data_IF_771801944107
#
_entry.id   IF_771801944107
#
_cell.length_a   1.000
_cell.length_b   1.000
_cell.length_c   1.000
_cell.angle_alpha   90.00
_cell.angle_beta   90.00
_cell.angle_gamma   90.00
#
_symmetry.space_group_name_H-M   'P 1'
#
loop_
_entity.id
_entity.type
_entity.pdbx_description
1 polymer ?
#
# COMPACT_ATOMS: atom_id res chain seq x y z
N UNK A 1 -57.99 48.88 18.87
CA UNK A 1 -59.48 47.68 18.59
C UNK A 1 -59.29 46.34 17.75
N UNK A 2 -59.59 45.30 18.40
CA UNK A 2 -58.76 44.10 17.53
C UNK A 2 -57.88 43.57 16.55
N UNK A 3 -56.48 43.06 17.50
CA UNK A 3 -56.47 41.65 17.14
C UNK A 3 -56.69 40.74 15.91
N UNK A 4 -55.58 40.41 14.74
CA UNK A 4 -55.64 39.19 14.62
C UNK A 4 -53.79 39.13 14.21
N UNK A 5 -53.36 37.73 15.05
CA UNK A 5 -52.46 36.97 14.69
C UNK A 5 -52.57 35.68 13.46
N UNK A 6 -51.45 36.11 12.62
CA UNK A 6 -51.44 34.14 12.13
C UNK A 6 -49.45 34.27 11.97
N UNK A 7 -49.19 33.18 12.60
CA UNK A 7 -48.02 32.61 12.60
C UNK A 7 -47.87 31.44 11.84
N UNK A 8 -47.16 32.15 11.01
CA UNK A 8 -46.79 30.62 10.18
C UNK A 8 -45.46 30.12 10.70
N UNK A 9 -45.78 28.51 10.98
CA UNK A 9 -44.43 27.71 11.63
C UNK A 9 -43.73 27.48 10.10
N UNK A 10 -42.27 28.04 10.81
CA UNK A 10 -41.12 27.84 9.63
C UNK A 10 -40.41 26.15 10.92
N UNK A 11 -40.57 25.21 10.12
CA UNK A 11 -40.15 24.00 10.19
C UNK A 11 -38.35 24.07 10.20
N UNK A 12 -38.02 25.02 11.22
CA UNK A 12 -36.21 24.73 10.81
C UNK A 12 -35.76 23.28 11.78
N UNK A 13 -35.49 22.44 10.91
CA UNK A 13 -34.58 21.11 10.79
C UNK A 13 -33.52 22.01 11.60
N UNK A 14 -33.13 21.93 12.97
CA UNK A 14 -31.75 22.35 13.59
C UNK A 14 -30.99 21.06 13.26
N UNK A 15 -29.99 21.18 12.14
CA UNK A 15 -29.44 20.30 12.46
C UNK A 15 -28.02 20.76 13.24
N UNK A 16 -28.21 19.71 14.65
CA UNK A 16 -27.18 19.89 15.82
C UNK A 16 -25.93 19.71 15.26
N UNK A 17 -25.43 21.06 15.20
CA UNK A 17 -23.55 20.67 14.91
C UNK A 17 -23.58 20.16 16.59
N UNK A 18 -22.58 18.71 15.83
CA UNK A 18 -22.31 18.47 17.30
C UNK A 18 -20.76 19.03 17.17
N UNK A 19 -20.52 19.44 18.74
CA UNK A 19 -18.92 20.61 19.12
C UNK A 19 -18.37 19.01 18.78
N UNK A 20 -16.93 19.22 17.64
CA UNK A 20 -15.82 18.75 17.65
C UNK A 20 -15.43 17.96 19.18
N UNK A 21 -15.38 18.96 20.09
CA UNK A 21 -14.95 18.76 21.72
C UNK A 21 -15.54 17.16 22.30
N UNK A 22 -16.94 17.35 21.58
CA UNK A 22 -17.80 15.99 22.53
C UNK A 22 -17.30 15.01 21.93
N UNK A 23 -17.76 14.89 19.94
CA UNK A 23 -17.16 13.41 19.47
C UNK A 23 -15.85 13.29 20.30
N UNK A 24 -14.62 13.95 19.99
CA UNK A 24 -13.56 13.55 20.19
C UNK A 24 -13.39 12.99 21.72
N UNK A 25 -13.57 13.21 22.73
CA UNK A 25 -14.08 12.94 24.11
C UNK A 25 -14.56 11.18 24.46
N UNK A 26 -16.29 11.31 23.38
CA UNK A 26 -16.34 10.17 23.40
C UNK A 26 -15.47 9.01 22.66
N UNK A 27 -14.68 9.18 21.92
CA UNK A 27 -13.77 8.25 20.85
C UNK A 27 -12.56 8.31 21.97
N UNK A 28 -12.02 9.08 22.75
CA UNK A 28 -10.95 9.04 22.91
C UNK A 28 -11.42 8.07 24.84
N UNK A 29 -12.56 8.02 25.14
CA UNK A 29 -12.90 7.25 26.05
C UNK A 29 -13.49 5.98 25.65
N UNK A 30 -13.82 5.58 24.32
CA UNK A 30 -14.19 4.15 23.97
C UNK A 30 -13.09 3.73 23.87
N UNK A 31 -11.82 4.17 23.26
CA UNK A 31 -10.65 3.65 23.65
C UNK A 31 -9.80 2.69 24.81
N UNK A 32 -10.38 4.09 25.77
CA UNK A 32 -9.67 3.56 27.01
C UNK A 32 -10.32 2.38 27.67
N UNK A 33 -11.95 2.05 27.23
CA UNK A 33 -12.49 1.49 28.01
C UNK A 33 -13.25 0.20 27.31
N UNK A 34 -13.03 0.14 25.63
CA UNK A 34 -13.79 -0.97 25.23
C UNK A 34 -12.33 -2.24 25.29
N UNK A 35 -12.88 -3.25 25.21
CA UNK A 35 -12.40 -4.87 25.40
C UNK A 35 -11.82 -5.18 24.10
N UNK A 36 -10.79 -6.10 24.29
CA UNK A 36 -10.54 -6.27 23.22
C UNK A 36 -11.38 -7.16 22.03
N UNK A 37 -11.88 -7.41 22.35
CA UNK A 37 -13.01 -8.22 21.57
C UNK A 37 -13.78 -8.37 20.24
N UNK A 38 -13.37 -6.69 19.55
CA UNK A 38 -13.79 -6.97 18.31
C UNK A 38 -15.46 -5.95 18.50
N UNK A 39 -15.77 -5.77 19.19
CA UNK A 39 -17.11 -4.92 19.73
C UNK A 39 -17.10 -3.67 19.35
N UNK A 40 -18.23 -3.33 18.66
CA UNK A 40 -18.12 -2.08 17.89
C UNK A 40 -19.27 -1.47 18.85
N UNK A 41 -18.96 0.17 19.30
CA UNK A 41 -19.78 1.01 20.45
C UNK A 41 -20.23 2.05 19.09
N UNK A 42 -21.41 1.90 18.87
CA UNK A 42 -21.88 3.47 18.30
C UNK A 42 -21.36 4.74 18.88
N UNK A 43 -21.38 5.54 18.40
CA UNK A 43 -20.72 6.72 18.48
C UNK A 43 -22.17 7.57 19.02
N UNK A 44 -22.54 7.84 20.04
CA UNK A 44 -23.93 8.72 20.33
C UNK A 44 -23.79 10.23 20.25
N UNK A 45 -22.61 10.88 19.91
CA UNK A 45 -22.55 12.76 19.15
C UNK A 45 -22.85 12.62 18.09
N UNK A 46 -22.99 11.66 17.15
CA UNK A 46 -23.59 11.68 16.04
C UNK A 46 -25.09 11.62 15.49
N UNK A 47 -25.45 12.32 13.94
CA UNK A 47 -26.43 12.09 13.63
C UNK A 47 -26.75 10.30 13.65
N UNK A 48 -28.36 9.90 13.93
CA UNK A 48 -28.84 9.01 14.12
C UNK A 48 -28.50 8.25 12.25
N UNK A 49 -28.62 9.14 11.07
CA UNK A 49 -28.49 8.96 9.47
C UNK A 49 -27.14 8.66 8.95
N UNK A 50 -26.77 9.03 9.87
CA UNK A 50 -24.79 8.76 9.65
C UNK A 50 -24.02 8.16 11.10
N UNK A 51 -24.25 6.95 10.70
CA UNK A 51 -23.79 6.03 12.37
C UNK A 51 -22.29 6.25 11.92
N UNK A 52 -21.52 6.19 13.11
CA UNK A 52 -19.99 5.40 13.18
C UNK A 52 -19.73 4.77 14.62
N UNK A 53 -18.85 4.50 14.66
CA UNK A 53 -18.25 3.49 15.79
C UNK A 53 -17.32 3.23 16.13
N UNK A 54 -16.84 3.15 17.04
CA UNK A 54 -15.76 3.12 17.96
C UNK A 54 -15.55 1.43 18.07
N UNK A 55 -14.26 1.02 17.93
CA UNK A 55 -13.91 -0.36 18.53
C UNK A 55 -12.55 -0.73 18.80
N UNK A 56 -12.14 -1.85 19.39
CA UNK A 56 -11.36 -2.08 19.93
C UNK A 56 -11.08 -3.75 19.69
N UNK A 57 -10.33 -4.09 19.20
CA UNK A 57 -10.07 -5.80 18.56
C UNK A 57 -8.72 -5.58 18.43
N UNK A 58 -8.29 -6.93 19.37
CA UNK A 58 -7.13 -7.37 19.62
C UNK A 58 -5.95 -6.24 19.60
N UNK A 59 -4.44 -6.00 19.40
CA UNK A 59 -3.93 -4.67 19.72
C UNK A 59 -4.39 -3.17 19.06
N UNK A 60 -5.51 -3.62 17.94
CA UNK A 60 -5.91 -2.64 17.48
C UNK A 60 -7.09 -1.64 18.18
N UNK A 61 -7.33 -0.42 17.83
CA UNK A 61 -8.23 0.50 18.13
C UNK A 61 -8.46 1.37 16.90
N UNK A 62 -9.68 2.32 16.77
CA UNK A 62 -10.49 3.07 15.90
C UNK A 62 -11.43 3.37 15.51
N UNK A 63 -11.79 3.74 14.43
CA UNK A 63 -13.43 4.12 13.81
C UNK A 63 -14.12 3.40 13.05
N UNK A 64 -15.05 3.38 13.06
CA UNK A 64 -15.88 2.09 12.01
C UNK A 64 -16.69 3.06 10.96
N UNK A 65 -17.01 2.98 9.74
CA UNK A 65 -18.29 3.83 8.84
C UNK A 65 -18.64 2.73 8.34
N UNK A 66 -20.13 2.40 8.47
CA UNK A 66 -20.29 1.16 7.43
C UNK A 66 -20.46 1.75 5.73
N UNK A 67 -20.23 0.92 4.95
CA UNK A 67 -19.98 0.95 3.18
C UNK A 67 -20.09 -0.15 2.35
N UNK A 68 -19.74 -0.03 0.88
CA UNK A 68 -20.43 -0.92 0.20
C UNK A 68 -19.64 -2.36 0.54
N UNK A 69 -19.82 -2.81 0.20
CA UNK A 69 -19.16 -4.49 -0.17
C UNK A 69 -18.24 -4.60 -1.40
N UNK A 70 -18.56 -3.42 -2.42
CA UNK A 70 -17.29 -3.27 -3.43
C UNK A 70 -16.39 -2.50 -3.09
N UNK A 71 -16.29 -1.55 -1.75
CA UNK A 71 -14.87 -0.80 -1.46
C UNK A 71 -13.92 -1.97 -0.96
N UNK A 72 -13.16 -2.06 -1.78
CA UNK A 72 -12.12 -2.71 -1.50
C UNK A 72 -11.15 -1.60 -0.98
N UNK A 73 -10.44 -1.68 0.13
CA UNK A 73 -9.39 -0.72 0.78
C UNK A 73 -8.34 -1.44 1.89
N UNK A 74 -7.10 -0.94 1.37
CA UNK A 74 -6.17 -1.60 2.72
C UNK A 74 -4.81 -0.59 2.55
N UNK A 75 -5.02 0.46 2.96
CA UNK A 75 -3.72 1.20 3.58
C UNK A 75 -2.92 1.55 4.39
N UNK A 76 -2.05 1.96 4.37
CA UNK A 76 -1.09 2.24 5.91
C UNK A 76 -0.11 2.81 5.94
N UNK A 77 0.35 3.79 6.68
CA UNK A 77 1.61 4.00 7.26
C UNK A 77 2.12 3.85 8.38
N UNK A 78 3.01 4.39 8.88
CA UNK A 78 3.87 4.08 10.11
C UNK A 78 2.69 3.79 11.54
N UNK A 79 1.74 4.48 11.72
CA UNK A 79 0.70 4.92 12.71
C UNK A 79 -0.71 4.79 12.29
N UNK A 80 -1.33 4.26 11.18
CA UNK A 80 -2.56 4.20 10.70
C UNK A 80 -2.88 3.57 9.69
N UNK A 81 -4.15 2.91 9.55
CA UNK A 81 -4.35 1.80 8.76
C UNK A 81 -5.61 2.48 8.00
N UNK A 82 -6.00 2.36 7.33
CA UNK A 82 -7.58 2.62 6.19
C UNK A 82 -8.14 1.04 5.84
N UNK A 83 -8.84 0.56 5.79
CA UNK A 83 -9.05 -1.02 5.54
C UNK A 83 -10.42 -0.79 5.42
N UNK A 84 -10.80 -1.76 4.44
CA UNK A 84 -12.70 -2.41 4.61
C UNK A 84 -12.61 -3.79 5.51
N UNK A 85 -13.36 -3.75 6.45
CA UNK A 85 -13.98 -5.19 6.41
C UNK A 85 -15.00 -5.77 6.70
N UNK A 86 -15.47 -7.05 6.19
CA UNK A 86 -16.99 -7.53 6.59
C UNK A 86 -17.12 -8.05 7.77
N UNK A 87 -18.23 -7.80 8.52
CA UNK A 87 -18.51 -8.55 9.58
C UNK A 87 -19.84 -8.85 9.74
N UNK A 88 -20.35 -10.39 10.40
CA UNK A 88 -21.80 -10.38 10.44
C UNK A 88 -22.42 -9.82 11.84
N UNK A 89 -23.14 -8.82 11.29
CA UNK A 89 -23.80 -8.01 12.14
C UNK A 89 -25.09 -8.50 12.40
N UNK A 90 -26.02 -9.24 13.14
CA UNK A 90 -27.69 -9.35 13.42
C UNK A 90 -27.58 -10.28 12.26
N UNK A 91 -26.82 -10.85 11.95
CA UNK A 91 -26.98 -12.30 10.76
C UNK A 91 -27.04 -11.61 9.62
N UNK A 92 -26.85 -10.32 9.07
CA UNK A 92 -26.37 -9.70 8.13
C UNK A 92 -24.82 -9.57 7.73
N UNK A 93 -24.57 -9.64 6.57
CA UNK A 93 -23.28 -9.45 6.50
C UNK A 93 -23.10 -7.87 5.70
N UNK A 94 -21.79 -7.05 6.70
CA UNK A 94 -21.89 -5.67 6.24
C UNK A 94 -20.29 -5.26 6.36
N UNK A 95 -20.24 -4.27 5.46
CA UNK A 95 -18.89 -3.73 5.16
C UNK A 95 -18.73 -2.77 6.31
N UNK A 96 -16.95 -2.08 6.48
CA UNK A 96 -16.86 -1.15 7.28
C UNK A 96 -15.50 -0.94 6.86
N UNK A 97 -15.44 0.41 6.51
CA UNK A 97 -14.44 1.08 6.48
C UNK A 97 -14.28 1.86 7.65
N UNK A 98 -12.74 1.53 8.13
CA UNK A 98 -11.94 1.51 9.42
C UNK A 98 -11.04 2.19 9.14
N UNK A 99 -10.68 3.31 10.28
CA UNK A 99 -9.55 4.26 10.46
C UNK A 99 -9.07 3.37 11.76
N UNK A 100 -7.86 2.67 11.89
CA UNK A 100 -7.37 2.06 13.03
C UNK A 100 -5.56 2.44 13.30
N UNK A 101 -5.26 1.93 14.83
CA UNK A 101 -3.83 2.28 15.23
C UNK A 101 -3.81 1.12 15.89
N UNK A 102 -2.70 0.79 15.76
CA UNK A 102 -2.13 0.07 16.75
C UNK A 102 -0.75 0.72 18.26
N UNK A 103 -0.57 1.93 18.15
CA UNK A 103 -0.12 2.81 18.32
C UNK A 103 -0.53 3.18 19.87
N UNK A 104 -0.52 2.49 20.84
CA UNK A 104 -1.11 2.68 22.19
C UNK A 104 -0.92 3.96 22.62
N UNK A 105 0.13 4.33 22.48
CA UNK A 105 0.83 5.51 22.98
C UNK A 105 0.71 6.92 22.80
N UNK A 106 -0.01 7.06 20.87
CA UNK A 106 -0.52 8.06 19.99
C UNK A 106 -1.72 7.95 20.19
N UNK A 107 -2.89 6.92 21.29
CA UNK A 107 -4.25 6.70 20.94
C UNK A 107 -5.29 8.27 21.48
N UNK A 108 -4.62 9.00 21.97
CA UNK A 108 -5.61 10.10 22.15
C UNK A 108 -5.11 11.42 20.82
N UNK A 109 -4.26 11.82 20.34
CA UNK A 109 -3.78 11.79 19.15
C UNK A 109 -4.61 11.77 18.12
N UNK A 110 -3.87 9.89 17.65
CA UNK A 110 -5.16 9.39 16.88
C UNK A 110 -6.22 9.65 16.79
N UNK A 111 -6.84 9.84 18.23
CA UNK A 111 -8.74 10.40 18.59
C UNK A 111 -8.94 11.58 17.52
N UNK A 112 -8.20 12.20 17.29
CA UNK A 112 -8.27 13.46 16.59
C UNK A 112 -8.41 13.80 14.78
N UNK A 113 -8.05 12.57 14.33
CA UNK A 113 -8.09 11.88 13.07
C UNK A 113 -9.34 10.76 12.89
N UNK A 114 -9.62 10.40 14.05
CA UNK A 114 -10.80 9.73 13.61
C UNK A 114 -11.89 10.16 13.93
N UNK A 115 -11.84 11.49 14.94
CA UNK A 115 -13.11 12.26 15.07
C UNK A 115 -13.33 13.20 13.83
N UNK A 116 -12.41 13.33 12.92
CA UNK A 116 -12.12 14.34 11.78
C UNK A 116 -12.25 13.01 10.20
N UNK A 117 -12.23 12.02 10.49
CA UNK A 117 -12.84 10.80 9.31
C UNK A 117 -14.29 11.18 9.84
N UNK A 118 -15.29 10.45 10.97
CA UNK A 118 -16.60 10.46 10.90
C UNK A 118 -17.15 11.63 11.13
N UNK A 119 -16.87 13.09 11.28
CA UNK A 119 -17.24 14.02 11.57
C UNK A 119 -18.20 14.07 10.36
N UNK A 120 -19.68 14.64 10.06
CA UNK A 120 -20.49 15.35 9.22
C UNK A 120 -20.61 17.09 9.54
N UNK A 121 -19.74 17.84 9.51
CA UNK A 121 -19.57 19.14 9.72
C UNK A 121 -19.19 19.54 8.37
N UNK A 122 -19.63 20.96 7.46
CA UNK A 122 -20.70 21.27 7.37
C UNK A 122 -22.34 20.89 7.79
N UNK A 123 -22.20 19.22 6.90
CA UNK A 123 -23.10 18.57 6.60
C UNK A 123 -23.05 16.96 6.18
N UNK A 124 -24.09 16.34 5.99
CA UNK A 124 -24.19 15.01 5.52
C UNK A 124 -22.59 14.35 3.85
N UNK A 125 -22.82 15.62 3.26
CA UNK A 125 -21.56 15.87 2.27
C UNK A 125 -20.43 15.18 2.26
N UNK A 126 -19.84 15.81 4.00
CA UNK A 126 -18.54 15.17 3.98
C UNK A 126 -18.60 13.54 4.56
N UNK A 127 -19.50 12.93 4.72
CA UNK A 127 -19.63 11.54 5.11
C UNK A 127 -19.82 11.03 3.50
N UNK A 128 -20.68 11.36 2.94
CA UNK A 128 -20.96 10.89 1.23
C UNK A 128 -19.48 10.61 0.63
N UNK A 129 -18.35 12.01 0.72
CA UNK A 129 -17.22 12.22 -0.08
C UNK A 129 -16.26 11.17 0.29
N UNK A 130 -16.11 10.69 1.83
CA UNK A 130 -15.44 10.24 2.24
C UNK A 130 -15.37 9.04 1.93
N UNK A 131 -16.78 8.27 1.50
CA UNK A 131 -17.18 6.68 0.83
C UNK A 131 -17.24 6.49 -0.43
N UNK A 132 -17.53 7.58 -1.29
CA UNK A 132 -17.05 8.00 -2.80
C UNK A 132 -15.87 7.72 -2.71
N UNK A 133 -14.70 8.78 -2.43
CA UNK A 133 -13.59 8.52 -2.78
C UNK A 133 -12.44 8.37 -1.25
N UNK A 134 -12.64 7.76 -0.46
CA UNK A 134 -11.83 7.15 0.59
C UNK A 134 -10.05 7.67 0.72
N UNK A 135 -10.16 6.90 -0.95
CA UNK A 135 -8.23 7.09 -0.84
C UNK A 135 -8.11 8.93 -0.77
N UNK A 136 -9.10 9.79 -1.81
CA UNK A 136 -8.37 10.83 -1.47
C UNK A 136 -8.27 11.70 0.01
N UNK A 137 -9.30 11.35 1.04
CA UNK A 137 -9.24 11.68 2.24
C UNK A 137 -7.77 10.75 2.97
N UNK A 138 -7.56 9.67 2.54
CA UNK A 138 -6.29 9.07 3.11
C UNK A 138 -5.55 9.71 2.46
N UNK A 139 -4.86 10.18 1.38
CA UNK A 139 -3.76 10.52 0.84
C UNK A 139 -3.26 12.27 1.71
N UNK A 140 -4.35 13.02 1.80
CA UNK A 140 -4.24 14.16 2.76
C UNK A 140 -3.59 13.60 3.62
N UNK A 141 -4.32 12.95 4.64
CA UNK A 141 -3.68 12.51 6.13
C UNK A 141 -2.47 11.19 6.02
N UNK A 142 -2.33 10.63 4.92
CA UNK A 142 -1.00 10.41 4.52
C UNK A 142 0.15 11.33 4.28
N UNK A 143 -0.19 12.25 3.99
CA UNK A 143 0.88 13.29 3.02
C UNK A 143 1.30 14.46 4.72
N UNK A 144 0.08 14.55 5.64
CA UNK A 144 0.11 15.79 6.91
C UNK A 144 0.82 14.82 7.50
N UNK A 145 0.96 12.87 8.13
CA UNK A 145 1.20 12.60 9.52
C UNK A 145 2.29 11.45 9.04
N UNK A 146 2.18 11.10 7.87
CA UNK A 146 3.33 9.65 7.03
C UNK A 146 4.56 10.38 6.77
N UNK A 147 5.24 10.26 7.43
CA UNK A 147 6.81 10.31 5.95
C UNK A 147 6.53 10.05 4.59
N UNK A 148 6.12 10.85 3.71
CA UNK A 148 5.99 11.08 2.52
C UNK A 148 7.04 10.48 1.68
N UNK A 149 7.95 9.60 2.14
CA UNK A 149 9.41 9.03 0.96
C UNK A 149 8.73 7.50 1.60
N UNK A 150 7.87 6.65 1.86
CA UNK A 150 7.42 5.43 1.44
C UNK A 150 6.99 5.35 0.18
N UNK A 151 6.96 5.82 -0.46
CA UNK A 151 6.03 5.72 -1.99
C UNK A 151 6.30 4.39 -2.28
N UNK A 152 5.25 3.40 -1.95
CA UNK A 152 5.48 2.33 -2.66
C UNK A 152 5.57 2.21 -4.03
N UNK A 153 5.96 2.30 -4.71
CA UNK A 153 6.82 1.96 -6.27
C UNK A 153 5.76 0.76 -6.91
N UNK A 154 4.87 0.58 -6.89
CA UNK A 154 3.56 -0.18 -6.96
C UNK A 154 4.58 -1.07 -8.59
N UNK A 155 4.86 -0.11 -9.27
CA UNK A 155 5.55 -0.75 -10.76
C UNK A 155 6.95 -1.13 -10.42
N UNK A 156 7.83 -1.28 -9.09
CA UNK A 156 8.88 -1.61 -8.94
C UNK A 156 8.34 -3.28 -8.97
N UNK A 157 7.38 -3.85 -7.81
CA UNK A 157 6.85 -4.71 -7.97
C UNK A 157 6.12 -5.52 -9.27
N UNK A 158 5.52 -4.94 -9.96
CA UNK A 158 4.46 -5.03 -11.03
C UNK A 158 5.74 -5.48 -12.18
N UNK A 159 7.38 -5.18 -12.10
CA UNK A 159 8.17 -5.70 -13.17
C UNK A 159 8.35 -6.85 -12.13
N UNK A 160 8.59 -7.18 -10.88
CA UNK A 160 8.99 -8.23 -10.53
C UNK A 160 7.95 -9.85 -10.76
N UNK A 161 6.86 -9.20 -10.61
CA UNK A 161 5.61 -10.10 -11.22
C UNK A 161 5.46 -10.50 -12.86
N UNK A 162 6.04 -9.00 -13.19
CA UNK A 162 5.86 -9.66 -15.19
C UNK A 162 7.38 -10.50 -15.03
N UNK A 163 8.26 -10.46 -14.81
CA UNK A 163 9.26 -11.34 -14.79
C UNK A 163 9.70 -12.63 -14.52
N UNK A 164 8.79 -12.63 -13.31
CA UNK A 164 8.16 -14.15 -12.85
C UNK A 164 6.84 -14.94 -13.86
N UNK A 165 6.24 -14.50 -14.83
CA UNK A 165 5.37 -14.45 -15.87
C UNK A 165 6.12 -14.87 -16.74
N UNK A 166 6.84 -14.36 -17.14
CA UNK A 166 8.06 -14.44 -18.17
C UNK A 166 8.35 -15.79 -18.29
N UNK A 167 9.13 -16.48 -16.74
CA UNK A 167 9.44 -17.41 -16.56
C UNK A 167 8.90 -18.53 -16.70
N UNK A 168 7.55 -18.34 -15.87
CA UNK A 168 6.59 -19.37 -15.66
C UNK A 168 6.46 -19.25 -17.12
N UNK A 169 5.70 -18.69 -17.97
CA UNK A 169 5.55 -19.19 -19.70
C UNK A 169 6.27 -20.09 -20.09
N UNK A 170 8.12 -19.66 -19.86
CA UNK A 170 9.19 -20.34 -20.47
C UNK A 170 9.37 -21.87 -19.83
N UNK A 171 8.85 -22.41 -19.07
CA UNK A 171 8.49 -23.30 -18.06
C UNK A 171 9.47 -23.45 -17.03
N UNK A 172 10.22 -22.29 -16.30
CA UNK A 172 11.39 -22.76 -15.25
C UNK A 172 10.48 -22.71 -13.87
N UNK A 173 11.15 -23.46 -13.43
CA UNK A 173 11.36 -23.26 -11.97
C UNK A 173 11.77 -22.31 -11.23
N UNK A 174 10.90 -21.10 -10.13
CA UNK A 174 11.64 -20.05 -9.73
C UNK A 174 11.29 -20.28 -8.55
N UNK A 175 11.95 -19.45 -7.82
CA UNK A 175 12.04 -18.59 -5.86
C UNK A 175 12.25 -17.17 -5.90
N UNK A 176 10.40 -17.13 -6.25
CA UNK A 176 10.52 -15.24 -5.80
C UNK A 176 11.15 -14.62 -4.71
N UNK A 177 12.65 -14.33 -4.04
CA UNK A 177 13.18 -14.40 -3.03
C UNK A 177 13.33 -12.78 -2.04
N UNK A 178 12.73 -11.64 -3.86
CA UNK A 178 13.14 -10.10 -3.25
C UNK A 178 11.61 -9.97 -1.78
N UNK A 179 11.10 -10.18 -1.91
CA UNK A 179 9.91 -10.02 -0.50
C UNK A 179 10.21 -9.96 0.52
N UNK A 180 11.26 -11.28 0.55
CA UNK A 180 11.72 -11.85 1.78
C UNK A 180 13.56 -11.56 1.97
N UNK A 181 13.65 -10.40 1.51
CA UNK A 181 15.34 -9.98 1.76
C UNK A 181 16.26 -10.89 1.01
N UNK A 182 15.75 -11.73 -0.18
CA UNK A 182 16.18 -12.46 -0.47
C UNK A 182 17.74 -11.23 -1.63
N UNK A 183 18.92 -12.04 -1.95
CA UNK A 183 19.99 -11.04 -2.41
C UNK A 183 19.94 -11.00 -4.08
N UNK A 184 18.85 -11.86 -4.38
CA UNK A 184 18.43 -11.41 -5.84
C UNK A 184 16.62 -11.46 -5.61
N UNK A 185 16.07 -10.73 -6.40
CA UNK A 185 14.60 -11.21 -6.28
C UNK A 185 14.15 -11.97 -6.98
N UNK A 186 14.75 -12.42 -7.58
CA UNK A 186 14.25 -14.41 -8.52
C UNK A 186 15.33 -15.21 -8.92
N UNK A 187 15.41 -16.42 -8.56
CA UNK A 187 16.26 -17.65 -8.84
C UNK A 187 15.36 -18.49 -9.62
N UNK A 188 16.59 -19.21 -10.39
CA UNK A 188 16.03 -20.49 -11.15
C UNK A 188 17.27 -21.13 -10.99
N UNK A 189 17.09 -22.34 -11.09
CA UNK A 189 18.27 -23.57 -11.25
C UNK A 189 19.44 -23.36 -11.90
N UNK A 190 18.89 -22.41 -13.05
CA UNK A 190 20.21 -22.00 -13.51
C UNK A 190 20.80 -20.38 -13.99
N UNK A 191 19.96 -19.76 -13.26
CA UNK A 191 20.04 -18.36 -13.56
C UNK A 191 19.38 -17.83 -12.19
N UNK A 192 20.07 -16.49 -12.01
CA UNK A 192 19.59 -15.58 -11.15
C UNK A 192 18.87 -14.60 -11.67
N UNK A 193 17.98 -13.75 -11.17
CA UNK A 193 17.64 -12.06 -11.73
C UNK A 193 17.62 -10.79 -10.63
N UNK A 194 18.28 -9.98 -10.83
CA UNK A 194 18.33 -8.66 -10.30
C UNK A 194 17.17 -7.89 -11.06
N UNK A 195 16.00 -7.72 -10.43
CA UNK A 195 14.62 -6.29 -11.63
C UNK A 195 14.76 -5.46 -10.86
N UNK A 196 15.21 -4.23 -11.73
CA UNK A 196 14.89 -3.13 -11.78
C UNK A 196 13.90 -2.60 -12.49
N UNK A 197 13.21 -1.37 -12.32
CA UNK A 197 12.51 -0.76 -13.22
C UNK A 197 12.59 0.79 -12.98
N UNK A 198 11.86 1.90 -13.85
CA UNK A 198 11.46 3.00 -14.14
C UNK A 198 10.16 3.46 -14.43
N UNK A 199 9.99 5.09 -14.31
CA UNK A 199 8.91 5.47 -14.96
C UNK A 199 9.37 6.70 -15.75
N UNK A 200 10.73 7.20 -15.89
CA UNK A 200 11.42 7.98 -16.46
C UNK A 200 11.21 7.49 -18.09
N UNK A 201 11.25 8.80 -18.24
CA UNK A 201 11.14 8.80 -20.00
C UNK A 201 12.56 8.90 -20.71
N UNK A 202 13.31 8.87 -19.82
CA UNK A 202 14.73 9.44 -20.18
C UNK A 202 15.95 8.96 -19.49
N UNK A 203 17.12 8.16 -20.06
CA UNK A 203 18.15 7.48 -19.26
C UNK A 203 17.64 6.22 -19.04
N UNK A 204 18.36 5.50 -18.70
CA UNK A 204 18.73 4.04 -18.43
C UNK A 204 19.75 3.90 -16.91
N UNK A 205 19.25 4.73 -16.11
CA UNK A 205 20.36 5.24 -14.89
C UNK A 205 19.35 4.29 -14.10
N UNK A 206 20.35 3.22 -13.41
CA UNK A 206 19.40 2.27 -12.38
C UNK A 206 20.35 2.50 -11.09
N UNK A 207 19.92 2.67 -9.79
CA UNK A 207 20.20 2.79 -8.56
C UNK A 207 20.92 1.18 -7.94
N UNK A 208 22.21 0.97 -7.56
CA UNK A 208 22.64 -0.10 -7.07
C UNK A 208 22.54 0.18 -5.30
N UNK A 209 21.94 0.20 -4.22
CA UNK A 209 21.75 0.49 -3.36
C UNK A 209 22.21 -0.35 -2.13
N UNK A 210 23.01 -1.93 -2.27
CA UNK A 210 23.57 -2.86 -2.07
C UNK A 210 24.64 -3.63 -2.38
N UNK A 211 25.60 -3.36 -1.25
CA UNK A 211 27.49 -4.47 -1.99
C UNK A 211 26.88 -5.47 -2.02
N UNK A 212 25.91 -6.34 -1.93
CA UNK A 212 25.67 -7.52 -2.25
C UNK A 212 24.84 -7.67 -3.63
N UNK A 213 24.41 -6.80 -3.97
CA UNK A 213 23.62 -6.59 -5.52
C UNK A 213 24.61 -6.56 -6.09
N UNK A 214 24.40 -7.32 -7.59
CA UNK A 214 25.10 -7.91 -8.50
C UNK A 214 26.38 -8.54 -8.19
N UNK A 215 26.17 -9.16 -6.94
CA UNK A 215 27.35 -10.36 -6.80
C UNK A 215 26.76 -11.18 -7.09
N UNK A 216 27.37 -12.30 -8.10
CA UNK A 216 26.52 -13.42 -8.46
C UNK A 216 26.53 -14.72 -7.58
N UNK A 217 25.85 -14.86 -7.64
CA UNK A 217 25.43 -16.31 -6.26
C UNK A 217 26.41 -17.30 -7.14
N UNK A 218 26.84 -18.18 -5.70
CA UNK A 218 28.12 -18.95 -5.91
C UNK A 218 27.79 -20.07 -6.99
N UNK A 219 28.44 -19.41 -8.82
CA UNK A 219 28.35 -20.60 -9.43
C UNK A 219 27.53 -20.56 -10.70
N UNK A 220 26.22 -19.02 -10.29
CA UNK A 220 24.99 -19.19 -11.63
C UNK A 220 25.33 -17.93 -11.92
N UNK A 221 25.47 -17.42 -13.58
CA UNK A 221 25.17 -16.54 -13.99
C UNK A 221 23.65 -15.63 -13.41
N UNK A 222 24.25 -14.22 -13.56
CA UNK A 222 23.25 -13.14 -12.82
C UNK A 222 22.40 -12.62 -14.31
N UNK A 223 21.53 -11.93 -14.39
CA UNK A 223 20.82 -11.16 -15.59
C UNK A 223 20.16 -10.16 -14.33
N UNK A 224 20.48 -9.12 -15.17
CA UNK A 224 19.79 -7.61 -14.46
C UNK A 224 18.85 -7.92 -15.95
N UNK A 225 17.85 -7.45 -15.16
CA UNK A 225 16.44 -7.30 -16.19
C UNK A 225 15.94 -5.60 -16.06
N UNK A 226 15.81 -4.72 -16.93
CA UNK A 226 15.26 -3.33 -16.67
C UNK A 226 14.07 -3.10 -16.83
N UNK A 227 12.91 -3.29 -16.50
CA UNK A 227 11.54 -2.56 -17.28
C UNK A 227 11.36 -1.29 -17.24
N UNK A 228 10.95 -0.65 -18.38
CA UNK A 228 10.23 0.59 -17.93
C UNK A 228 8.47 0.99 -18.63
N UNK A 229 8.46 1.71 -17.84
CA UNK A 229 6.71 1.48 -18.10
C UNK A 229 5.95 3.42 -17.80
N UNK A 230 5.05 3.15 -18.22
CA UNK A 230 4.45 4.58 -18.79
C UNK A 230 3.24 4.17 -17.96
N UNK A 231 2.61 5.71 -16.75
CA UNK A 231 1.24 5.44 -15.91
C UNK A 231 0.20 5.57 -17.44
N UNK A 232 -0.49 4.97 -16.99
CA UNK A 232 -1.88 5.34 -17.67
C UNK A 232 -3.22 4.28 -17.01
N UNK A 233 -4.35 4.87 -17.45
CA UNK A 233 -5.51 4.50 -17.11
C UNK A 233 -6.27 3.24 -17.23
N UNK A 234 -5.73 2.39 -18.34
CA UNK A 234 -5.84 1.36 -18.83
C UNK A 234 -4.34 0.59 -19.10
N UNK A 235 -4.35 -0.35 -18.54
CA UNK A 235 -2.96 -0.92 -18.53
C UNK A 235 -2.69 -2.00 -17.57
N UNK A 236 -1.40 -2.28 -17.45
CA UNK A 236 -0.83 -3.71 -16.67
C UNK A 236 -0.90 -3.19 -15.10
N UNK A 237 -1.54 -3.97 -14.15
CA UNK A 237 -1.72 -3.91 -12.99
C UNK A 237 -0.91 -4.93 -12.17
N UNK A 238 -0.65 -5.01 -10.66
CA UNK A 238 -0.49 -6.05 -9.46
C UNK A 238 -1.68 -7.19 -9.68
N UNK A 239 -2.47 -6.28 -9.33
CA UNK A 239 -3.66 -7.48 -9.90
C UNK A 239 -4.37 -8.11 -11.19
N UNK A 240 -3.84 -7.74 -12.06
CA UNK A 240 -4.43 -8.32 -13.56
C UNK A 240 -3.04 -9.12 -13.38
N UNK A 241 -1.84 -9.28 -12.99
CA UNK A 241 -0.47 -9.76 -13.24
C UNK A 241 -0.68 -11.00 -12.24
N UNK A 242 -1.46 -10.62 -11.16
CA UNK A 242 -1.12 -11.82 -10.10
C UNK A 242 -2.70 -13.05 -10.72
N UNK A 243 -3.83 -12.26 -11.17
CA UNK A 243 -5.11 -13.29 -11.96
C UNK A 243 -3.69 -14.13 -12.96
N UNK A 244 -3.26 -13.45 -13.58
CA UNK A 244 -2.40 -14.46 -14.73
C UNK A 244 -1.25 -15.61 -14.18
N UNK A 245 -1.02 -15.06 -13.37
CA UNK A 245 0.20 -15.80 -13.04
C UNK A 245 -0.62 -17.09 -11.74
N UNK A 246 -1.65 -16.97 -11.62
CA UNK A 246 -2.61 -17.92 -10.99
C UNK A 246 -3.46 -18.82 -11.64
N UNK A 247 -3.89 -18.67 -12.79
CA UNK A 247 -4.22 -18.57 -14.10
C UNK A 247 -3.15 -19.61 -15.24
N UNK A 248 -2.05 -19.61 -14.65
CA UNK A 248 -0.94 -20.19 -15.00
C UNK A 248 -0.11 -21.36 -13.66
N UNK A 249 -0.90 -21.14 -13.30
CA UNK A 249 -0.87 -22.64 -11.69
C UNK A 249 0.43 -22.31 -10.80
N UNK A 250 0.62 -20.90 -10.98
CA UNK A 250 1.03 -20.68 -9.47
C UNK A 250 0.54 -20.05 -8.30
N UNK A 251 1.22 -20.71 -7.11
CA UNK A 251 0.45 -20.77 -6.27
C UNK A 251 0.48 -19.24 -5.04
N UNK A 252 -1.37 -19.36 -5.19
CA UNK A 252 -2.03 -18.22 -4.71
C UNK A 252 -1.14 -17.66 -3.05
N UNK A 253 -0.95 -18.85 -2.44
CA UNK A 253 -0.98 -18.20 -1.38
C UNK A 253 0.85 -17.61 -1.16
N UNK A 254 1.54 -18.11 -1.95
CA UNK A 254 3.37 -17.76 -1.97
C UNK A 254 3.02 -16.22 -2.95
N UNK A 255 2.11 -15.98 -3.81
CA UNK A 255 2.16 -14.86 -4.06
C UNK A 255 2.01 -13.61 -3.40
N UNK A 256 0.45 -14.00 -2.48
CA UNK A 256 0.00 -13.17 -1.70
C UNK A 256 0.60 -12.57 -0.42
N UNK A 257 1.20 -13.98 0.07
CA UNK A 257 2.33 -14.01 1.19
C UNK A 257 3.73 -13.25 0.67
N UNK A 258 3.82 -13.19 -0.14
CA UNK A 258 5.53 -12.06 -1.09
C UNK A 258 4.46 -11.01 -0.98
N UNK A 259 3.07 -10.06 -1.53
CA UNK A 259 2.90 -9.01 -1.77
C UNK A 259 2.60 -7.86 -0.58
N UNK A 260 2.02 -8.83 0.61
CA UNK A 260 1.53 -8.42 1.73
C UNK A 260 2.73 -8.01 2.53
N UNK A 261 4.25 -8.92 2.70
CA UNK A 261 5.43 -8.31 3.01
C UNK A 261 6.05 -7.10 2.31
N UNK A 262 5.69 -6.98 1.05
CA UNK A 262 5.98 -5.67 0.26
C UNK A 262 5.02 -4.84 0.74
N UNK A 263 4.02 -5.11 1.80
CA UNK A 263 2.36 -4.38 2.11
C UNK A 263 1.83 -3.76 1.13
N UNK A 264 2.10 -4.67 -0.33
CA UNK A 264 0.79 -5.03 -1.14
C UNK A 264 -0.14 -6.20 -1.06
N UNK A 265 -0.88 -6.15 0.70
CA UNK A 265 -2.09 -7.10 0.48
C UNK A 265 -3.04 -6.57 -0.28
N UNK A 266 -3.92 -7.48 -0.63
CA UNK A 266 -5.16 -7.51 -0.69
C UNK A 266 -5.71 -5.91 -0.57
N UNK A 267 -6.05 -5.16 -1.54
CA UNK A 267 -7.21 -4.37 -1.29
C UNK A 267 -6.03 -3.08 -1.48
N UNK A 268 -5.00 -3.04 -1.67
CA UNK A 268 -3.89 -1.69 -1.77
C UNK A 268 -3.89 -1.29 -2.82
N UNK A 269 -4.44 0.28 -2.74
CA UNK A 269 -4.63 0.81 -4.22
C UNK A 269 -3.41 1.07 -5.34
N UNK A 270 -1.85 0.99 -4.35
CA UNK A 270 -0.89 0.48 -5.62
C UNK A 270 -1.14 -0.77 -6.27
N UNK A 271 -1.90 -1.75 -5.71
CA UNK A 271 -1.86 -2.63 -7.33
C UNK A 271 -3.00 -2.82 -7.77
N UNK A 272 -3.96 -1.81 -7.61
CA UNK A 272 -4.56 -0.89 -9.17
C UNK A 272 -4.13 0.39 -10.35
N UNK A 273 -2.94 0.51 -9.43
CA UNK A 273 -2.00 1.59 -10.79
C UNK A 273 -1.89 0.58 -11.48
N UNK A 274 -1.85 1.51 -13.03
CA UNK A 274 -1.77 1.28 -14.58
C UNK A 274 -0.84 1.40 -14.86
N UNK A 275 -0.30 0.54 -15.61
CA UNK A 275 0.86 0.90 -16.91
C UNK A 275 1.09 0.46 -17.76
N UNK A 276 1.34 1.13 -19.12
CA UNK A 276 2.00 0.33 -20.26
C UNK A 276 3.16 -0.05 -19.79
N UNK A 277 3.76 -1.16 -20.27
CA UNK A 277 4.92 -1.80 -20.32
C UNK A 277 5.85 -1.53 -21.90
N UNK A 278 6.63 -0.08 -21.76
CA UNK A 278 7.43 0.30 -23.05
C UNK A 278 8.84 -0.72 -23.38
N UNK A 279 8.79 -1.05 -22.61
CA UNK A 279 10.40 -1.75 -22.45
C UNK A 279 10.69 -3.04 -21.65
N UNK A 280 11.20 -4.02 -21.72
CA UNK A 280 12.00 -5.22 -20.74
C UNK A 280 13.38 -5.45 -21.69
N UNK A 281 14.41 -5.20 -20.72
CA UNK A 281 15.53 -5.88 -21.36
C UNK A 281 16.22 -6.59 -20.46
N UNK A 282 17.02 -7.46 -21.17
CA UNK A 282 18.00 -8.44 -20.27
C UNK A 282 19.56 -7.98 -20.70
N UNK A 283 19.98 -7.45 -19.36
CA UNK A 283 21.72 -7.41 -19.20
C UNK A 283 22.14 -8.47 -18.44
N UNK A 284 23.49 -9.42 -19.30
CA UNK A 284 24.08 -10.38 -18.72
C UNK A 284 25.22 -9.28 -17.65
N UNK A 285 25.43 -9.85 -16.28
CA UNK A 285 26.21 -9.35 -15.08
C UNK A 285 27.40 -10.32 -15.46
N UNK A 286 28.07 -9.56 -16.26
CA UNK A 286 29.51 -10.68 -16.23
C UNK A 286 31.06 -9.24 -15.64
N UNK A 287 31.60 -9.93 -16.61
CA UNK A 287 33.15 -9.20 -16.48
C UNK A 287 33.17 -8.10 -17.14
N UNK A 288 32.23 -7.38 -17.80
CA UNK A 288 31.59 -6.14 -18.72
C UNK A 288 30.96 -5.51 -18.10
N UNK A 289 29.81 -6.25 -17.15
CA UNK A 289 29.19 -5.35 -16.66
C UNK A 289 29.31 -4.11 -15.20
N UNK A 290 29.36 -3.08 -15.46
CA UNK A 290 29.68 -2.19 -14.40
C UNK A 290 29.07 -2.91 -13.05
N UNK A 291 30.20 -3.14 -12.64
CA UNK A 291 29.56 -3.55 -10.92
C UNK A 291 30.65 -3.10 -9.68
N UNK A 292 30.48 -3.38 -8.51
CA UNK A 292 31.13 -2.97 -7.89
C UNK A 292 30.98 -4.24 -6.56
N UNK A 293 31.89 -5.18 -6.33
CA UNK A 293 32.13 -6.05 -5.90
C UNK A 293 33.75 -6.54 -4.59
N UNK A 294 33.33 -6.92 -3.93
CA UNK A 294 34.52 -6.96 -2.23
C UNK A 294 35.74 -7.16 -3.83
N UNK A 295 35.58 -7.96 -4.62
CA UNK A 295 36.71 -8.08 -5.76
C UNK A 295 37.58 -6.88 -6.68
N UNK A 296 36.36 -5.58 -6.72
CA UNK A 296 36.81 -4.86 -7.09
C UNK A 296 37.77 -3.52 -5.95
N UNK A 297 38.16 -4.14 -4.93
CA UNK A 297 38.57 -2.96 -3.64
C UNK A 297 40.33 -3.80 -3.53
N UNK A 298 40.96 -3.55 -2.94
CA UNK A 298 42.33 -3.97 -2.45
C UNK A 298 42.04 -5.39 -1.81
N UNK A 299 43.02 -6.21 -2.21
CA UNK A 299 42.58 -7.35 -1.41
C UNK A 299 41.66 -8.37 -1.60
N UNK A 300 40.64 -8.23 -2.53
CA UNK A 300 39.58 -8.41 -2.48
C UNK A 300 38.56 -8.68 -2.03
N UNK A 301 38.83 -7.53 -0.81
CA UNK A 301 37.90 -7.43 0.13
C UNK A 301 37.07 -6.07 0.41
N UNK A 302 35.88 -6.02 1.20
CA UNK A 302 35.72 -4.82 1.35
C UNK A 302 36.38 -3.86 2.56
N UNK A 303 36.90 -2.34 1.95
CA UNK A 303 37.31 -1.72 3.46
C UNK A 303 36.54 -1.69 4.56
N UNK A 304 37.37 -1.90 5.45
CA UNK A 304 37.14 -2.07 6.71
C UNK A 304 36.59 -0.69 7.31
N UNK A 305 35.27 -0.49 7.98
CA UNK A 305 34.57 0.57 7.79
C UNK A 305 33.69 1.01 6.69
N UNK A 306 33.60 0.42 5.89
CA UNK A 306 32.54 0.33 4.96
C UNK A 306 31.30 0.19 5.30
N UNK A 307 30.20 0.83 5.55
CA UNK A 307 28.63 -0.36 5.65
C UNK A 307 27.95 -0.32 4.41
N UNK A 308 27.90 0.96 4.07
CA UNK A 308 26.48 0.80 2.72
C UNK A 308 27.62 1.89 1.76
N UNK A 309 27.57 1.38 0.37
CA UNK A 309 27.60 1.44 -0.76
C UNK A 309 26.20 2.02 -2.16
N UNK A 310 26.47 2.77 -2.25
CA UNK A 310 25.12 3.10 -3.45
C UNK A 310 25.91 4.01 -4.52
N UNK A 311 25.53 3.39 -5.47
CA UNK A 311 26.07 4.02 -7.08
C UNK A 311 24.92 3.40 -8.13
N UNK A 312 25.35 4.83 -9.37
CA UNK A 312 24.51 4.79 -10.53
C UNK A 312 24.90 3.37 -11.59
N UNK A 313 24.58 3.14 -12.31
CA UNK A 313 24.56 2.49 -13.92
C UNK A 313 23.86 2.85 -14.66
N UNK A 314 24.89 3.82 -15.77
CA UNK A 314 23.82 3.60 -17.04
C UNK A 314 24.12 2.55 -17.88
N UNK A 315 23.11 2.11 -18.32
CA UNK A 315 22.77 1.10 -18.94
C UNK A 315 22.62 1.42 -20.71
N UNK A 316 23.00 2.84 -21.14
CA UNK A 316 22.44 3.19 -22.38
C UNK A 316 23.36 2.58 -23.38
N UNK A 317 24.83 2.39 -22.93
CA UNK A 317 26.27 1.83 -23.86
C UNK A 317 26.22 0.05 -23.22
N UNK A 318 25.56 -0.34 -22.89
CA UNK A 318 25.75 -1.99 -22.59
C UNK A 318 25.16 -2.78 -23.27
N UNK A 319 25.85 -3.97 -23.67
CA UNK A 319 24.50 -5.12 -24.31
C UNK A 319 23.25 -5.72 -23.79
N UNK A 320 22.49 -6.01 -24.20
CA UNK A 320 21.34 -6.19 -24.20
C UNK A 320 20.04 -7.32 -24.96
N UNK A 321 19.31 -7.71 -24.88
CA UNK A 321 18.57 -8.58 -25.20
C UNK A 321 16.67 -8.01 -24.63
N UNK A 322 16.25 -8.51 -25.62
CA UNK A 322 14.62 -8.20 -25.18
C UNK A 322 14.57 -9.46 -24.27
N UNK A 323 13.53 -9.11 -22.99
CA UNK A 323 13.81 -9.99 -21.78
C UNK A 323 12.64 -11.15 -22.31
#
# INVERSE_FOLDING_TARGET
MSTRFFQTWGVFLRIRIVPMTDLLKEIQEGFANLDQSGRMLLIKALPAECPAWIFRENDRFGVAVECSESLEISEGFAGARLRTVGRIVAGKHRYFLRLESSMEWLRNEFGLICAHMVSVSPGRDARLQLLAAPLVWWERWRHLLGNALIDKHGYDVLAELLALETLVIRGSHFEWSGPFGGVVDIKTPTTDYEIKSTISRYGAVINISGQFQLAASSGKPLELVHFRFEPVDDGLSIDLVCDRLVALGVDVAMLEGGLQRLGLEAGCSARKEEYNLLEARSYTVDENFPRITPASFKGGVMPVGVVQLEYGVDLSGLRSQRF
#
